data_IF_819043880694
#
_entry.id   IF_819043880694
#
_cell.length_a   1.000
_cell.length_b   1.000
_cell.length_c   1.000
_cell.angle_alpha   90.00
_cell.angle_beta   90.00
_cell.angle_gamma   90.00
#
_symmetry.space_group_name_H-M   'P 1'
#
loop_
_entity.id
_entity.type
_entity.pdbx_description
1 polymer ?
#
# COMPACT_ATOMS: atom_id res chain seq x y z
N UNK A 1 10.52 -3.20 -6.39
CA UNK A 1 10.52 -4.44 -7.24
C UNK A 1 9.01 -3.85 -7.63
N UNK A 2 7.91 -3.63 -7.08
CA UNK A 2 6.21 -3.31 -7.70
C UNK A 2 6.34 -1.98 -8.29
N UNK A 3 6.67 -0.88 -7.82
CA UNK A 3 7.19 0.27 -8.46
C UNK A 3 7.32 0.03 -10.06
N UNK A 4 8.96 -0.37 -10.16
CA UNK A 4 9.28 -1.07 -11.37
C UNK A 4 8.55 -1.24 -12.82
N UNK A 5 8.26 -2.62 -12.05
CA UNK A 5 6.96 -3.18 -12.82
C UNK A 5 5.79 -2.52 -13.42
N UNK A 6 5.56 -1.90 -12.81
CA UNK A 6 4.25 -0.59 -12.80
C UNK A 6 4.24 0.25 -13.95
N UNK A 7 5.84 1.18 -13.47
CA UNK A 7 6.36 1.95 -14.69
C UNK A 7 6.08 1.38 -16.17
N UNK A 8 6.96 0.10 -16.04
CA UNK A 8 7.31 -0.70 -17.18
C UNK A 8 6.31 -1.27 -18.08
N UNK A 9 4.94 -1.22 -17.31
CA UNK A 9 3.64 -1.29 -17.95
C UNK A 9 2.60 -0.28 -18.36
N UNK A 10 3.62 0.90 -18.50
CA UNK A 10 3.42 2.36 -18.34
C UNK A 10 2.31 3.11 -17.71
N UNK A 11 2.12 2.62 -16.25
CA UNK A 11 1.20 3.14 -15.22
C UNK A 11 2.36 4.45 -14.83
N UNK A 12 2.07 5.38 -14.90
CA UNK A 12 2.69 6.65 -13.50
C UNK A 12 2.50 6.66 -11.72
N UNK A 13 3.16 6.05 -11.51
CA UNK A 13 2.72 5.73 -10.17
C UNK A 13 3.26 7.02 -9.09
N UNK A 14 2.46 6.93 -7.90
CA UNK A 14 2.73 7.68 -6.85
C UNK A 14 2.96 6.46 -5.61
N UNK A 15 3.94 7.01 -4.88
CA UNK A 15 3.97 6.24 -3.92
C UNK A 15 4.59 7.16 -2.52
N UNK A 16 4.52 6.32 -1.20
CA UNK A 16 4.49 6.80 0.19
C UNK A 16 5.31 5.93 0.74
N UNK A 17 6.40 6.19 1.24
CA UNK A 17 7.01 5.54 1.84
C UNK A 17 8.22 6.78 3.11
N UNK A 18 8.29 6.05 4.26
CA UNK A 18 9.29 6.57 5.59
C UNK A 18 10.26 6.81 5.42
N UNK A 19 11.49 6.06 4.26
CA UNK A 19 12.42 5.41 4.70
C UNK A 19 13.32 6.49 3.47
N UNK A 20 13.77 7.67 3.58
CA UNK A 20 14.96 8.44 2.50
C UNK A 20 15.80 7.72 1.72
N UNK A 21 16.17 6.79 2.67
CA UNK A 21 17.61 5.92 1.80
C UNK A 21 16.76 4.95 0.75
N UNK A 22 15.62 4.43 1.46
CA UNK A 22 15.04 3.02 0.38
C UNK A 22 14.92 3.86 -0.96
N UNK A 23 14.27 5.20 -0.80
CA UNK A 23 14.12 5.71 -2.04
C UNK A 23 15.08 6.36 -3.18
N UNK A 24 16.54 6.78 -1.78
CA UNK A 24 17.17 6.99 -2.67
C UNK A 24 17.88 6.42 -3.27
N UNK A 25 18.37 5.08 -3.06
CA UNK A 25 17.96 3.28 -3.43
C UNK A 25 17.42 2.87 -4.80
N UNK A 26 15.68 3.37 -4.60
CA UNK A 26 14.60 2.90 -5.40
C UNK A 26 15.58 3.20 -7.04
N UNK A 27 15.59 5.33 -6.87
CA UNK A 27 15.99 5.74 -7.64
C UNK A 27 16.96 5.92 -8.38
N UNK A 28 18.35 5.21 -7.78
CA UNK A 28 19.36 4.75 -8.27
C UNK A 28 19.44 3.63 -9.10
N UNK A 29 18.82 2.66 -8.65
CA UNK A 29 18.36 1.46 -9.11
C UNK A 29 17.49 1.88 -10.35
N UNK A 30 16.70 2.84 -10.52
CA UNK A 30 15.45 3.13 -11.49
C UNK A 30 16.93 3.94 -12.89
N UNK A 31 18.05 4.14 -12.42
CA UNK A 31 18.94 5.13 -13.13
C UNK A 31 17.96 6.45 -13.61
N UNK A 32 17.16 6.81 -12.87
CA UNK A 32 16.61 8.23 -12.83
C UNK A 32 17.21 9.13 -11.27
N UNK A 33 17.26 10.33 -11.86
CA UNK A 33 17.82 11.51 -10.89
C UNK A 33 16.14 12.09 -10.73
N UNK A 34 16.15 12.32 -9.68
CA UNK A 34 15.03 13.02 -9.48
C UNK A 34 14.81 14.49 -8.95
N UNK A 35 13.48 14.98 -8.99
CA UNK A 35 14.40 16.53 -8.18
C UNK A 35 13.44 16.56 -6.98
N UNK A 36 13.43 17.08 -5.90
CA UNK A 36 13.08 16.68 -4.86
C UNK A 36 12.39 18.31 -4.47
N UNK A 37 11.46 18.13 -4.11
CA UNK A 37 10.43 19.38 -3.03
C UNK A 37 9.75 19.50 -1.77
N UNK A 38 10.22 20.07 -0.78
CA UNK A 38 9.80 20.64 0.19
C UNK A 38 8.25 20.94 0.33
N UNK A 39 7.47 20.25 0.97
CA UNK A 39 6.20 20.55 1.22
C UNK A 39 5.45 19.99 2.62
N UNK A 40 5.88 21.29 3.54
CA UNK A 40 5.50 20.75 4.78
C UNK A 40 6.66 19.71 5.45
N UNK A 41 5.73 18.02 5.72
CA UNK A 41 6.84 17.26 6.68
C UNK A 41 7.16 16.72 5.64
N UNK A 42 6.61 16.79 4.37
CA UNK A 42 6.86 15.74 2.97
C UNK A 42 7.61 16.30 2.05
N UNK A 43 8.79 15.46 1.71
CA UNK A 43 9.65 15.37 0.62
C UNK A 43 9.50 15.21 -0.47
N UNK A 44 8.98 15.67 -1.37
CA UNK A 44 8.37 14.77 -2.80
C UNK A 44 9.59 14.63 -4.02
N UNK A 45 10.38 13.25 -4.15
CA UNK A 45 11.06 12.99 -5.07
C UNK A 45 10.65 12.64 -6.24
N UNK A 46 10.56 13.69 -7.30
CA UNK A 46 9.47 13.94 -8.67
C UNK A 46 10.77 13.38 -9.88
N UNK A 47 10.16 12.48 -10.84
CA UNK A 47 10.87 12.07 -12.03
C UNK A 47 9.87 11.92 -13.22
N UNK A 48 9.86 11.50 -14.35
CA UNK A 48 8.62 10.97 -15.14
C UNK A 48 8.20 9.77 -14.84
N UNK A 49 7.30 9.89 -14.46
CA UNK A 49 6.10 9.29 -14.57
C UNK A 49 6.43 8.02 -12.83
N UNK A 50 6.79 8.33 -11.89
CA UNK A 50 7.10 8.33 -10.70
C UNK A 50 7.13 10.03 -9.61
N UNK A 51 6.11 9.56 -8.55
CA UNK A 51 6.27 10.56 -7.45
C UNK A 51 6.14 9.63 -6.15
N UNK A 52 6.97 10.39 -5.08
CA UNK A 52 7.21 9.20 -4.47
C UNK A 52 7.41 10.54 -3.24
N UNK A 53 6.28 10.36 -1.99
CA UNK A 53 5.81 11.19 -1.13
C UNK A 53 7.04 10.62 -0.23
N UNK A 54 8.07 11.06 0.67
CA UNK A 54 9.08 10.88 1.86
C UNK A 54 8.51 11.18 2.78
N UNK A 55 7.71 10.54 4.14
CA UNK A 55 7.39 10.78 5.45
C UNK A 55 6.22 10.64 5.78
N UNK A 56 5.48 10.70 6.77
CA UNK A 56 4.52 9.87 6.76
C UNK A 56 3.28 9.93 6.64
N UNK A 57 2.28 9.10 5.89
CA UNK A 57 1.45 8.86 5.07
C UNK A 57 0.16 10.05 5.28
N UNK A 58 0.12 10.02 6.21
CA UNK A 58 -0.99 10.93 7.59
C UNK A 58 -0.56 12.37 7.00
N UNK A 59 0.48 12.84 6.48
CA UNK A 59 1.05 14.51 6.21
C UNK A 59 0.48 14.20 4.87
N UNK A 60 0.33 13.17 3.59
CA UNK A 60 -0.03 13.18 2.65
C UNK A 60 -1.66 13.43 2.26
N UNK A 61 -1.91 14.87 2.01
CA UNK A 61 -2.68 15.04 1.38
C UNK A 61 -3.66 15.05 -0.21
N UNK A 62 -4.53 15.08 -0.31
CA UNK A 62 -5.34 14.98 -1.85
C UNK A 62 -4.56 16.12 -2.53
N UNK A 63 -4.68 17.04 -2.34
CA UNK A 63 -3.92 18.16 -3.02
C UNK A 63 -2.45 18.02 -3.61
N UNK A 64 -1.56 17.46 -2.48
CA UNK A 64 -0.18 16.97 -3.08
C UNK A 64 -0.35 15.38 -3.99
N UNK A 65 -1.64 14.62 -3.82
CA UNK A 65 -1.50 13.17 -4.70
C UNK A 65 -1.90 13.50 -6.05
N UNK A 66 -3.07 14.65 -5.65
CA UNK A 66 -3.42 14.70 -7.18
C UNK A 66 -4.57 13.44 -7.97
N UNK A 67 -5.40 13.67 -8.97
CA UNK A 67 -6.00 12.06 -9.16
C UNK A 67 -5.22 10.91 -8.84
N UNK A 68 -6.07 10.40 -8.37
CA UNK A 68 -5.55 8.48 -8.39
C UNK A 68 -6.61 8.06 -9.25
N UNK A 69 -5.99 6.61 -10.20
CA UNK A 69 -7.39 6.29 -10.96
C UNK A 69 -7.39 4.93 -10.56
N UNK A 70 -6.52 4.55 -9.47
CA UNK A 70 -6.40 3.00 -8.69
C UNK A 70 -5.47 2.96 -7.51
N UNK A 71 -5.41 2.25 -6.54
CA UNK A 71 -4.47 1.63 -5.62
C UNK A 71 -4.40 0.61 -5.52
N UNK A 72 -2.68 0.35 -5.10
CA UNK A 72 -1.94 -1.11 -5.36
C UNK A 72 -1.48 -1.31 -3.58
N UNK A 73 -2.56 -1.65 -2.50
CA UNK A 73 -1.83 -1.66 -1.75
C UNK A 73 -1.40 -3.18 -1.48
N UNK A 74 -0.12 -3.32 -0.81
CA UNK A 74 0.50 -4.42 -1.13
C UNK A 74 1.67 -4.07 0.27
N UNK A 75 1.81 -4.71 1.01
CA UNK A 75 3.01 -4.63 2.05
C UNK A 75 2.68 -3.40 3.14
N UNK A 76 1.82 -2.57 2.55
CA UNK A 76 1.65 -1.18 3.78
C UNK A 76 0.02 -1.76 5.19
N UNK A 77 -1.00 -2.12 4.67
CA UNK A 77 -2.16 -2.26 5.59
C UNK A 77 -1.43 -3.63 6.21
N UNK A 78 -0.35 -4.68 5.95
CA UNK A 78 -0.41 -5.67 6.20
C UNK A 78 0.63 -5.46 7.59
N UNK A 79 1.54 -4.44 7.34
CA UNK A 79 2.54 -4.00 8.09
C UNK A 79 2.83 -2.88 9.14
N UNK A 80 1.21 -2.29 9.10
CA UNK A 80 0.26 -1.52 10.28
C UNK A 80 0.09 -2.54 11.39
N UNK A 81 0.22 -2.09 12.67
CA UNK A 81 -0.41 -2.48 13.83
C UNK A 81 -1.90 -2.39 14.11
N UNK A 82 -2.52 -2.91 14.57
CA UNK A 82 -3.84 -2.88 14.50
C UNK A 82 -4.29 -1.61 15.16
N UNK A 83 -4.37 -0.97 15.70
CA UNK A 83 -4.64 0.76 16.14
C UNK A 83 -4.48 1.45 15.17
N UNK A 84 -3.54 1.40 14.73
CA UNK A 84 -3.66 2.16 13.11
C UNK A 84 -4.31 2.17 11.95
N UNK A 85 -4.80 1.06 11.63
CA UNK A 85 -5.12 0.38 10.34
C UNK A 85 -6.45 0.92 9.65
N UNK A 86 -7.59 1.40 11.20
CA UNK A 86 -8.45 2.27 11.01
C UNK A 86 -8.36 3.15 10.33
N UNK A 87 -7.39 4.49 10.63
CA UNK A 87 -7.29 5.48 10.66
C UNK A 87 -6.34 5.47 9.42
N UNK A 88 -5.79 4.95 8.69
CA UNK A 88 -5.10 4.36 7.55
C UNK A 88 -6.18 4.18 6.62
N UNK A 89 -6.62 2.88 6.37
CA UNK A 89 -7.88 2.85 5.53
C UNK A 89 -8.62 4.22 5.68
N UNK A 90 -8.91 4.62 6.44
CA UNK A 90 -9.95 5.99 6.01
C UNK A 90 -9.24 7.07 5.44
N UNK A 91 -8.00 7.23 5.86
CA UNK A 91 -6.81 8.04 5.04
C UNK A 91 -6.80 8.18 3.66
N UNK A 92 -6.32 6.60 3.54
CA UNK A 92 -5.99 6.07 2.21
C UNK A 92 -7.58 6.83 0.93
N UNK A 93 -8.41 6.07 1.74
CA UNK A 93 -9.67 6.16 1.12
C UNK A 93 -10.03 7.71 0.60
N UNK A 94 -10.12 8.93 1.63
CA UNK A 94 -10.02 9.91 1.61
C UNK A 94 -8.87 10.91 0.51
N UNK A 95 -8.07 10.75 0.89
CA UNK A 95 -7.45 11.27 0.15
C UNK A 95 -6.97 10.56 -1.77
N UNK A 96 -8.03 10.01 -2.06
CA UNK A 96 -7.71 9.48 -3.09
C UNK A 96 -8.75 9.34 -3.77
N UNK A 97 -9.99 9.77 -2.69
CA UNK A 97 -11.47 10.13 -3.23
C UNK A 97 -11.83 8.53 -4.00
N UNK A 98 -11.83 7.82 -3.20
CA UNK A 98 -12.50 6.27 -3.26
C UNK A 98 -12.16 5.85 -4.17
N UNK A 99 -10.47 5.94 -4.91
CA UNK A 99 -10.36 4.92 -6.00
C UNK A 99 -9.94 3.49 -5.86
N UNK A 100 -10.72 2.61 -6.61
CA UNK A 100 -10.57 1.36 -6.57
C UNK A 100 -9.28 1.05 -6.37
N UNK A 101 -9.47 -0.08 -5.33
CA UNK A 101 -8.63 -0.99 -5.05
C UNK A 101 -8.10 -2.25 -5.02
N UNK A 102 -6.41 -2.67 -5.38
CA UNK A 102 -6.02 -3.80 -5.38
C UNK A 102 -5.53 -4.24 -3.85
N UNK A 103 -6.09 -4.64 -2.89
CA UNK A 103 -5.15 -5.31 -1.51
C UNK A 103 -5.19 -7.04 -1.69
N UNK A 104 -3.48 -6.80 -1.09
CA UNK A 104 -3.06 -8.20 -1.13
C UNK A 104 -2.63 -8.52 0.13
N UNK A 105 -3.56 -8.65 1.13
CA UNK A 105 -3.00 -9.50 2.63
C UNK A 105 -2.83 -10.86 2.88
N UNK A 106 -2.04 -10.99 4.45
CA UNK A 106 -2.34 -12.30 4.41
C UNK A 106 -3.35 -12.85 5.86
N UNK A 107 -3.75 -13.74 5.99
CA UNK A 107 -4.25 -14.19 7.01
C UNK A 107 -3.96 -15.49 7.96
N UNK A 108 -3.56 -15.73 9.40
CA UNK A 108 -2.52 -16.49 9.75
C UNK A 108 -3.10 -16.68 11.06
N UNK A 109 -2.88 -17.35 12.34
CA UNK A 109 -3.23 -17.71 13.19
C UNK A 109 -1.77 -16.63 13.95
N UNK A 110 -2.21 -15.38 14.20
CA UNK A 110 -1.46 -14.17 14.70
C UNK A 110 -0.74 -14.79 15.88
N UNK A 111 -1.00 -15.68 16.38
CA UNK A 111 -0.07 -15.92 18.12
C UNK A 111 1.06 -16.47 17.35
N UNK A 112 1.41 -16.91 16.53
CA UNK A 112 2.15 -18.30 15.66
C UNK A 112 3.81 -17.05 14.96
N UNK A 113 3.04 -15.85 14.96
CA UNK A 113 3.94 -15.00 14.31
C UNK A 113 3.93 -13.14 14.53
N UNK A 114 4.80 -12.64 15.17
CA UNK A 114 4.62 -11.65 15.98
C UNK A 114 3.95 -9.99 14.25
N UNK A 115 4.40 -10.32 13.73
CA UNK A 115 4.65 -9.76 12.00
C UNK A 115 5.57 -8.76 12.79
N UNK A 116 5.85 -7.66 11.39
CA UNK A 116 4.82 -7.48 10.29
C UNK A 116 5.36 -8.89 8.92
N UNK A 117 4.87 -9.23 8.45
CA UNK A 117 3.22 -9.00 8.41
C UNK A 117 2.22 -9.71 9.04
N UNK A 118 1.19 -8.36 9.85
CA UNK A 118 0.45 -9.02 10.45
C UNK A 118 -1.09 -9.82 9.55
N UNK A 119 -1.75 -10.24 10.27
CA UNK A 119 -2.67 -11.37 9.78
C UNK A 119 -3.74 -10.40 9.89
N UNK A 120 -4.63 -10.13 8.39
CA UNK A 120 -5.87 -9.48 8.64
C UNK A 120 -7.06 -10.64 7.85
N UNK A 121 -7.73 -10.74 8.73
CA UNK A 121 -9.22 -11.53 8.23
C UNK A 121 -10.21 -10.85 7.00
N UNK A 122 -10.69 -11.35 6.90
CA UNK A 122 -11.85 -11.06 5.87
C UNK A 122 -13.00 -10.28 6.38
N UNK A 123 -13.12 -10.73 7.44
CA UNK A 123 -14.20 -10.03 8.71
C UNK A 123 -13.31 -8.62 8.79
N UNK A 124 -12.13 -8.33 9.05
CA UNK A 124 -11.27 -6.96 9.18
C UNK A 124 -11.23 -6.34 7.89
N UNK A 125 -11.18 -6.81 6.74
CA UNK A 125 -11.26 -5.93 5.47
C UNK A 125 -13.08 -5.50 5.30
N UNK A 126 -13.44 -6.46 5.13
CA UNK A 126 -15.11 -5.79 5.12
C UNK A 126 -15.27 -4.95 6.60
N UNK A 127 -14.67 -4.79 7.97
CA UNK A 127 -14.87 -3.87 8.92
C UNK A 127 -14.28 -2.61 8.08
N UNK A 128 -12.98 -2.58 7.48
CA UNK A 128 -12.39 -1.46 6.97
C UNK A 128 -12.73 -0.60 5.87
N UNK A 129 -13.57 -1.21 5.16
CA UNK A 129 -13.79 -1.10 3.46
C UNK A 129 -15.12 -1.16 3.17
N UNK A 130 -16.00 -2.39 3.90
CA UNK A 130 -17.68 -2.47 3.39
C UNK A 130 -18.58 -1.43 3.37
N UNK A 131 -18.41 -0.52 4.24
CA UNK A 131 -19.17 0.51 4.21
C UNK A 131 -19.34 1.41 2.58
N UNK A 132 -17.71 1.48 2.38
CA UNK A 132 -17.48 1.94 1.02
C UNK A 132 -17.18 2.03 -0.27
N UNK A 133 -17.06 0.50 -0.32
CA UNK A 133 -16.67 -0.01 -1.37
C UNK A 133 -17.46 -1.09 -1.43
N UNK A 134 -17.94 -2.24 -2.81
CA UNK A 134 -17.79 -3.08 -3.06
C UNK A 134 -16.64 -4.06 -2.87
N UNK A 135 -16.86 -5.37 -1.99
CA UNK A 135 -15.39 -6.10 -2.02
C UNK A 135 -15.83 -7.50 -2.87
N UNK A 136 -14.68 -7.41 -3.61
CA UNK A 136 -14.43 -9.12 -4.23
C UNK A 136 -13.44 -9.40 -3.68
N UNK A 137 -13.40 -10.88 -3.35
CA UNK A 137 -12.46 -11.69 -3.37
C UNK A 137 -11.85 -12.41 -4.78
N UNK A 138 -11.02 -12.18 -4.80
CA UNK A 138 -10.29 -12.29 -6.33
C UNK A 138 -9.29 -13.65 -6.02
N UNK A 139 -8.84 -13.67 -5.29
CA UNK A 139 -7.80 -15.55 -4.93
C UNK A 139 -7.43 -15.06 -3.81
N UNK A 140 -7.80 -16.78 -2.96
CA UNK A 140 -6.89 -16.96 -2.01
C UNK A 140 -5.88 -18.23 -2.35
N UNK A 141 -4.57 -18.06 -2.03
CA UNK A 141 -4.21 -18.92 -2.23
C UNK A 141 -2.66 -19.44 -0.59
N UNK A 142 -2.64 -20.55 -0.45
CA UNK A 142 -1.66 -20.81 0.26
C UNK A 142 -0.35 -20.83 0.05
N UNK A 143 0.76 -19.69 1.34
CA UNK A 143 1.50 -19.28 0.87
C UNK A 143 2.64 -20.08 0.98
N UNK A 144 3.41 -20.49 -0.20
CA UNK A 144 4.57 -21.52 0.04
C UNK A 144 5.25 -21.44 0.90
N UNK A 145 5.42 -22.68 1.54
CA UNK A 145 6.62 -22.54 2.83
C UNK A 145 6.08 -21.79 3.97
N UNK A 146 4.69 -20.91 4.17
CA UNK A 146 4.15 -20.65 5.39
C UNK A 146 4.97 -18.92 5.26
N UNK A 147 4.05 -18.38 6.05
CA UNK A 147 4.81 -17.39 6.39
C UNK A 147 5.98 -17.24 6.87
N UNK A 148 7.06 -16.53 6.59
CA UNK A 148 8.39 -16.52 7.31
C UNK A 148 9.39 -18.33 7.44
N UNK A 149 8.51 -18.87 6.86
CA UNK A 149 8.97 -20.53 7.63
C UNK A 149 8.22 -20.85 8.76
N UNK A 150 7.82 -19.56 9.51
CA UNK A 150 6.90 -20.11 11.32
C UNK A 150 5.84 -20.69 11.18
N UNK A 151 5.21 -20.10 10.22
CA UNK A 151 3.37 -20.79 10.20
C UNK A 151 2.92 -20.68 8.71
N UNK A 152 1.26 -21.54 8.51
CA UNK A 152 0.84 -21.51 7.63
C UNK A 152 -0.05 -20.27 7.39
N UNK A 153 -0.10 -20.10 6.26
CA UNK A 153 -0.40 -18.80 6.08
C UNK A 153 -1.55 -18.62 4.58
N UNK A 154 -2.86 -17.84 4.40
CA UNK A 154 -3.04 -17.88 3.26
C UNK A 154 -2.94 -16.61 2.78
N UNK A 155 -2.45 -15.88 1.29
CA UNK A 155 -2.45 -15.02 0.57
C UNK A 155 -3.89 -14.61 0.22
N UNK A 156 -4.75 -13.39 0.34
CA UNK A 156 -5.85 -13.10 -0.44
C UNK A 156 -5.72 -12.11 -1.14
N UNK A 157 -6.21 -12.03 -2.14
CA UNK A 157 -6.11 -10.82 -3.16
C UNK A 157 -7.66 -10.05 -2.73
N UNK A 158 -7.59 -8.97 -3.10
CA UNK A 158 -8.87 -8.34 -2.99
C UNK A 158 -9.02 -7.18 -3.93
N UNK A 159 -10.51 -6.86 -4.70
CA UNK A 159 -10.53 -5.78 -5.62
C UNK A 159 -11.68 -5.19 -4.86
N UNK A 160 -11.31 -4.33 -4.49
CA UNK A 160 -12.27 -3.28 -4.16
C UNK A 160 -12.61 -1.85 -5.10
N UNK A 161 -14.32 -1.69 -5.16
CA UNK A 161 -14.67 -0.98 -6.49
C UNK A 161 -15.55 0.22 -5.55
N UNK A 162 -15.52 1.23 -5.70
CA UNK A 162 -16.70 2.13 -5.44
C UNK A 162 -18.36 1.68 -6.10
N UNK A 163 -18.79 1.50 -4.97
CA UNK A 163 -20.51 1.64 -4.82
C UNK A 163 -21.33 2.17 -5.45
#
# INVERSE_FOLDING_TARGET
>A
LDISRLRSNGYRVAGAELSSNAIEQLFAELGVKPTITRNGEIDRYHANDIDIFVGDIFDVTRTMLGPVDAIYDRAALVALPENMRSRYTAHLTAITDHAPQLLVCYEYDQRAAEGPPFSISHEEVRRHYGERYHLTLLTSADVPGGLKGKCSATEHVWLLRKG
#
